data_IF_711468148006
#
_entry.id   IF_711468148006
#
_cell.length_a   1.000
_cell.length_b   1.000
_cell.length_c   1.000
_cell.angle_alpha   90.00
_cell.angle_beta   90.00
_cell.angle_gamma   90.00
#
_symmetry.space_group_name_H-M   'P 1'
#
loop_
_entity.id
_entity.type
_entity.pdbx_description
1 polymer ?
#
# COMPACT_ATOMS: atom_id res chain seq x y z
N UNK A 1 20.04 27.33 -34.63
CA UNK A 1 19.61 25.86 -34.79
C UNK A 1 19.16 25.52 -33.80
N UNK A 2 18.21 25.11 -33.21
CA UNK A 2 17.92 24.47 -31.66
C UNK A 2 18.09 22.98 -31.92
N UNK A 3 19.13 22.30 -31.30
CA UNK A 3 19.67 21.02 -31.63
C UNK A 3 18.54 20.35 -30.78
N UNK A 4 17.46 19.80 -31.48
CA UNK A 4 15.88 18.88 -30.96
C UNK A 4 16.81 17.58 -30.94
N UNK A 5 17.65 16.85 -31.32
CA UNK A 5 18.09 16.06 -31.04
C UNK A 5 18.86 15.39 -29.64
N UNK A 6 19.71 16.89 -28.71
CA UNK A 6 19.82 16.92 -27.46
C UNK A 6 18.93 17.12 -26.67
N UNK A 7 17.65 17.73 -27.03
CA UNK A 7 16.65 17.80 -26.08
C UNK A 7 15.78 16.89 -25.87
N UNK A 8 15.85 15.90 -27.05
CA UNK A 8 15.19 14.28 -27.18
C UNK A 8 15.85 13.64 -26.27
N UNK A 9 17.41 13.34 -26.55
CA UNK A 9 17.68 12.48 -25.50
C UNK A 9 18.13 12.99 -23.85
N UNK A 10 17.98 13.93 -23.42
CA UNK A 10 17.53 14.66 -22.25
C UNK A 10 16.21 14.20 -21.67
N UNK A 11 15.09 14.25 -22.67
CA UNK A 11 13.93 13.75 -22.52
C UNK A 11 14.30 12.53 -21.76
N UNK A 12 14.49 11.44 -22.86
CA UNK A 12 14.39 10.28 -22.59
C UNK A 12 15.23 9.27 -21.67
N UNK A 13 16.38 10.08 -21.19
CA UNK A 13 17.05 10.01 -20.25
C UNK A 13 16.30 10.44 -18.42
N UNK A 14 15.37 11.46 -18.63
CA UNK A 14 14.80 11.64 -17.93
C UNK A 14 13.38 10.39 -17.21
N UNK A 15 13.03 10.10 -18.35
CA UNK A 15 11.69 9.67 -18.20
C UNK A 15 12.30 8.22 -17.80
N UNK A 16 13.74 7.91 -18.40
CA UNK A 16 13.97 6.54 -17.98
C UNK A 16 14.74 6.55 -16.26
N UNK A 17 15.25 7.60 -15.53
CA UNK A 17 15.38 7.67 -14.49
C UNK A 17 13.74 7.67 -13.58
N UNK A 18 12.91 8.45 -14.14
CA UNK A 18 11.48 8.34 -13.33
C UNK A 18 11.05 6.97 -12.99
N UNK A 19 11.15 6.30 -14.80
CA UNK A 19 10.43 5.27 -14.67
C UNK A 19 11.08 4.15 -13.72
N UNK A 20 12.53 3.91 -13.82
CA UNK A 20 13.18 3.19 -12.80
C UNK A 20 13.23 3.53 -11.20
N UNK A 21 12.58 4.80 -11.24
CA UNK A 21 12.99 5.14 -9.68
C UNK A 21 11.44 4.65 -8.90
N UNK A 22 10.25 4.77 -10.02
CA UNK A 22 8.72 4.11 -9.89
C UNK A 22 8.56 2.62 -10.04
N UNK A 23 9.44 2.09 -10.59
CA UNK A 23 9.58 0.28 -10.83
C UNK A 23 8.95 -0.13 -9.35
N UNK A 24 10.01 0.78 -8.09
CA UNK A 24 9.79 -0.35 -6.92
C UNK A 24 8.04 0.12 -6.52
N UNK A 25 7.53 1.35 -6.89
CA UNK A 25 5.94 1.24 -6.95
C UNK A 25 5.43 0.33 -7.51
N UNK A 26 5.90 -0.55 -8.89
CA UNK A 26 4.67 -1.74 -9.51
C UNK A 26 4.57 -2.64 -8.19
N UNK A 27 6.04 -2.54 -7.37
CA UNK A 27 5.91 -3.77 -6.84
C UNK A 27 5.18 -3.48 -5.36
N UNK A 28 4.61 -1.94 -4.96
CA UNK A 28 3.78 -1.65 -4.08
C UNK A 28 2.62 -1.91 -4.34
N UNK A 29 2.25 -1.69 -5.62
CA UNK A 29 0.24 -2.28 -5.84
C UNK A 29 -0.33 -3.25 -4.79
N UNK A 30 -0.23 -3.92 -5.44
CA UNK A 30 -0.82 -4.88 -4.62
C UNK A 30 -0.91 -5.10 -3.06
N UNK A 31 0.24 -4.68 -2.22
CA UNK A 31 0.29 -3.69 -0.82
C UNK A 31 -0.68 -2.62 -0.79
N UNK A 32 -0.62 -1.76 -1.39
CA UNK A 32 -1.84 -0.50 -1.60
C UNK A 32 -3.11 -0.91 -1.66
N UNK A 33 -3.66 -2.06 -2.47
CA UNK A 33 -4.89 -2.63 -2.48
C UNK A 33 -5.14 -3.11 -1.25
N UNK A 34 -4.28 -3.87 -0.98
CA UNK A 34 -4.94 -4.61 1.01
C UNK A 34 -5.02 -3.19 1.50
N UNK A 35 -3.91 -2.24 1.49
CA UNK A 35 -4.35 -1.56 2.17
C UNK A 35 -5.49 -0.42 2.42
N UNK A 36 -5.50 -0.34 1.07
CA UNK A 36 -7.20 0.74 0.85
C UNK A 36 -8.48 -0.32 1.03
N UNK A 37 -8.20 -1.87 0.71
CA UNK A 37 -9.54 -2.67 1.02
C UNK A 37 -9.51 -3.77 1.70
N UNK A 38 -9.27 -3.83 2.92
CA UNK A 38 -8.83 -4.90 3.91
C UNK A 38 -9.89 -5.74 4.33
N UNK A 39 -11.04 -4.94 4.29
CA UNK A 39 -12.38 -6.33 4.41
C UNK A 39 -12.70 -6.96 3.04
N UNK A 40 -12.01 -6.64 1.82
CA UNK A 40 -12.91 -6.78 0.31
C UNK A 40 -11.39 -7.96 -0.04
N UNK A 41 -10.04 -7.72 0.50
CA UNK A 41 -9.42 -8.19 -0.44
C UNK A 41 -9.48 -9.87 -0.61
N UNK A 42 -9.41 -10.74 -1.65
CA UNK A 42 -9.19 -11.77 -1.48
C UNK A 42 -8.09 -12.79 -0.75
N UNK A 43 -8.23 -12.89 0.45
CA UNK A 43 -7.56 -13.74 1.16
C UNK A 43 -6.39 -14.58 0.78
N UNK A 44 -6.83 -15.90 -0.54
CA UNK A 44 -5.88 -16.77 -0.77
C UNK A 44 -4.75 -15.85 -1.80
N UNK A 45 -5.11 -14.59 -2.51
CA UNK A 45 -3.95 -14.19 -3.08
C UNK A 45 -3.22 -13.37 -2.30
N UNK A 46 -3.26 -13.24 -1.11
CA UNK A 46 -2.28 -12.63 -0.16
C UNK A 46 -1.14 -13.26 0.44
N UNK A 47 -0.17 -12.99 1.14
CA UNK A 47 1.28 -13.27 2.00
C UNK A 47 0.07 -14.39 2.88
N UNK A 48 0.84 -15.43 2.70
CA UNK A 48 0.66 -16.55 4.03
C UNK A 48 1.03 -15.76 5.44
N UNK A 49 1.59 -15.13 5.63
CA UNK A 49 1.56 -14.50 6.83
C UNK A 49 0.72 -13.76 7.46
N UNK A 50 -0.24 -12.97 6.46
CA UNK A 50 -1.72 -11.80 6.62
C UNK A 50 -3.00 -13.09 6.54
N UNK A 51 -2.49 -14.11 5.92
CA UNK A 51 -3.97 -14.70 5.72
C UNK A 51 -4.65 -15.13 6.80
N UNK A 52 -4.23 -15.37 8.11
CA UNK A 52 -4.74 -16.29 9.12
C UNK A 52 -5.36 -14.71 10.09
N UNK A 53 -4.71 -13.43 10.06
CA UNK A 53 -5.23 -12.52 10.57
C UNK A 53 -6.69 -11.24 9.71
N UNK A 54 -6.12 -11.80 8.77
CA UNK A 54 -7.43 -11.55 7.36
C UNK A 54 -8.82 -12.14 7.64
N UNK A 55 -8.57 -13.34 7.60
CA UNK A 55 -9.98 -14.32 7.97
C UNK A 55 -10.63 -13.76 9.39
N UNK A 56 -9.83 -13.85 10.04
CA UNK A 56 -10.19 -12.94 11.84
C UNK A 56 -10.69 -11.94 11.58
N UNK A 57 -9.99 -10.57 10.80
CA UNK A 57 -10.76 -9.49 11.18
C UNK A 57 -11.76 -9.45 10.34
N UNK A 58 -11.53 -10.19 8.83
CA UNK A 58 -12.68 -10.33 7.44
C UNK A 58 -14.26 -11.01 8.60
N UNK A 59 -13.66 -11.93 9.37
CA UNK A 59 -15.22 -12.50 9.93
C UNK A 59 -15.60 -11.33 10.99
N UNK A 60 -15.28 -10.78 11.51
CA UNK A 60 -15.13 -10.20 12.76
C UNK A 60 -16.28 -9.33 12.69
N UNK A 61 -17.67 -9.05 13.35
CA UNK A 61 -19.13 -8.11 12.93
C UNK A 61 -18.41 -6.77 13.47
N UNK A 62 -17.53 -6.41 14.50
CA UNK A 62 -17.30 -4.99 14.11
C UNK A 62 -16.48 -4.74 13.29
N UNK A 63 -15.58 -5.01 12.94
CA UNK A 63 -14.83 -4.47 11.47
C UNK A 63 -15.82 -4.49 10.23
N UNK A 64 -16.76 -5.60 10.62
CA UNK A 64 -17.33 -5.39 9.12
C UNK A 64 -18.42 -4.35 9.14
N UNK A 65 -18.81 -3.88 9.95
CA UNK A 65 -19.75 -2.74 10.61
C UNK A 65 -18.63 -0.91 10.12
N UNK A 66 -17.75 -1.51 10.09
CA UNK A 66 -16.27 -0.49 9.97
C UNK A 66 -16.04 -0.67 8.34
N UNK A 67 -16.42 -1.25 7.70
CA UNK A 67 -15.99 -1.66 6.12
C UNK A 67 -15.58 -0.20 5.02
N UNK A 68 -16.74 0.43 5.79
CA UNK A 68 -16.69 2.24 5.05
C UNK A 68 -16.32 3.09 5.94
N UNK A 69 -15.71 2.64 6.71
CA UNK A 69 -14.95 3.97 7.41
C UNK A 69 -13.62 4.48 6.89
N UNK A 70 -12.93 6.02 7.16
CA UNK A 70 -11.90 5.91 6.40
C UNK A 70 -10.65 5.70 7.08
N UNK A 71 -9.66 5.14 5.88
CA UNK A 71 -8.96 4.33 5.84
C UNK A 71 -7.75 4.33 6.90
N UNK A 72 -7.90 5.78 7.48
CA UNK A 72 -6.51 6.24 8.30
C UNK A 72 -7.31 6.11 9.87
N UNK A 73 -7.74 5.99 9.79
CA UNK A 73 -9.37 5.69 11.00
C UNK A 73 -9.46 3.84 10.99
N UNK A 74 -10.13 3.42 10.47
CA UNK A 74 -9.94 2.04 10.25
C UNK A 74 -8.69 1.50 10.67
N UNK A 75 -7.58 1.37 10.11
CA UNK A 75 -6.05 0.98 10.92
C UNK A 75 -5.91 1.45 12.01
N UNK A 76 -6.30 2.88 12.47
CA UNK A 76 -6.40 2.58 13.86
C UNK A 76 -6.92 1.66 15.02
N UNK A 77 -8.14 1.10 13.97
CA UNK A 77 -8.75 0.24 15.18
C UNK A 77 -7.99 -0.79 15.21
N UNK A 78 -7.56 -1.29 14.40
CA UNK A 78 -6.88 -2.88 14.29
C UNK A 78 -5.67 -2.66 15.20
N UNK A 79 -5.82 -3.68 16.14
CA UNK A 79 -4.94 -3.44 17.37
C UNK A 79 -3.60 -4.68 17.64
N UNK A 80 -2.83 -3.89 17.95
CA UNK A 80 -1.59 -4.54 18.00
C UNK A 80 -1.42 -6.51 18.50
N UNK A 81 -2.18 -6.40 19.95
CA UNK A 81 -2.69 -7.44 20.38
C UNK A 81 -3.18 -8.56 20.29
N UNK A 82 -4.10 -8.21 18.62
CA UNK A 82 -4.68 -8.72 17.95
C UNK A 82 -4.44 -9.41 16.86
N UNK A 83 -3.97 -8.29 15.84
CA UNK A 83 -3.54 -8.09 14.90
C UNK A 83 -2.09 -7.55 14.65
N UNK A 84 -1.24 -8.26 15.19
CA UNK A 84 0.31 -7.63 15.04
C UNK A 84 0.82 -7.44 13.63
N UNK A 85 0.90 -8.51 12.76
CA UNK A 85 0.83 -8.55 11.38
C UNK A 85 0.37 -7.19 10.38
N UNK A 86 -1.14 -7.09 10.78
CA UNK A 86 -1.83 -6.90 9.74
C UNK A 86 -1.34 -5.26 10.49
N UNK A 87 -1.41 -4.87 11.29
CA UNK A 87 -0.93 -3.59 12.13
C UNK A 87 0.72 -3.06 11.94
N UNK A 88 1.96 -4.04 12.05
CA UNK A 88 2.67 -3.82 11.44
C UNK A 88 3.08 -3.65 9.56
N UNK A 89 2.37 -3.98 8.76
CA UNK A 89 2.00 -3.88 7.47
C UNK A 89 1.62 -2.70 7.25
N UNK A 90 0.81 -2.07 8.39
CA UNK A 90 -0.15 -0.80 8.14
C UNK A 90 0.94 -0.01 8.69
N UNK A 91 1.34 0.46 9.46
CA UNK A 91 2.48 1.16 9.80
C UNK A 91 4.07 1.13 8.95
N UNK A 92 4.24 -0.32 8.21
CA UNK A 92 5.44 0.19 7.25
C UNK A 92 5.11 1.42 6.71
N UNK A 93 3.58 0.81 5.46
CA UNK A 93 2.93 1.71 4.73
C UNK A 93 3.27 3.26 4.75
N UNK A 94 2.52 3.61 6.06
CA UNK A 94 2.55 4.62 6.82
C UNK A 94 3.80 5.97 6.93
N UNK A 95 4.75 4.45 7.05
CA UNK A 95 6.16 5.17 7.74
C UNK A 95 6.54 5.93 5.98
N UNK A 96 6.44 4.93 4.77
CA UNK A 96 6.96 4.81 3.45
C UNK A 96 6.14 6.41 3.04
N UNK A 97 5.43 6.62 3.52
CA UNK A 97 4.40 8.26 2.73
C UNK A 97 4.65 9.19 3.88
N UNK A 98 4.85 8.89 5.20
CA UNK A 98 4.76 10.06 6.33
C UNK A 98 6.36 10.93 6.08
N UNK A 99 7.14 10.33 5.34
CA UNK A 99 8.25 11.07 4.97
C UNK A 99 8.18 11.90 3.94
N UNK A 100 6.93 12.40 3.63
CA UNK A 100 6.77 13.41 2.52
C UNK A 100 5.89 14.32 2.88
N UNK A 101 5.65 14.04 4.44
CA UNK A 101 4.01 14.90 4.63
C UNK A 101 3.86 15.25 6.49
N UNK A 102 5.20 14.87 7.28
CA UNK A 102 5.14 15.12 8.53
C UNK A 102 5.62 16.90 8.67
#
# INVERSE_FOLDING_TARGET
>A
MVDFSRIAKVLTEIKREYDEGFSEFDALKPKLELFNNPMGVNIQNQSAEYQLELCELQSDSFFQAKKHEYISTFWKLVSKDRFPKLRNFALKLYSMFGSTYM
#
